data_IF_659820023615
#
_entry.id   IF_659820023615
#
_cell.length_a   1.000
_cell.length_b   1.000
_cell.length_c   1.000
_cell.angle_alpha   90.00
_cell.angle_beta   90.00
_cell.angle_gamma   90.00
#
_symmetry.space_group_name_H-M   'P 1'
#
loop_
_entity.id
_entity.type
_entity.pdbx_description
1 polymer ?
#
# COMPACT_ATOMS: atom_id res chain seq x y z
N UNK A 1 10.31 -36.06 -64.54
CA UNK A 1 9.14 -35.19 -63.30
C UNK A 1 9.23 -35.24 -61.65
N UNK A 2 10.00 -34.49 -61.23
CA UNK A 2 9.64 -32.86 -60.93
C UNK A 2 8.89 -32.80 -59.19
N UNK A 3 9.35 -32.83 -58.00
CA UNK A 3 10.23 -31.74 -57.78
C UNK A 3 10.59 -32.17 -55.98
N UNK A 4 12.08 -32.12 -55.68
CA UNK A 4 12.59 -31.20 -54.90
C UNK A 4 11.70 -30.59 -53.63
N UNK A 5 11.61 -31.38 -52.43
CA UNK A 5 13.10 -30.86 -51.30
C UNK A 5 12.11 -29.21 -50.95
N UNK A 6 12.30 -29.24 -49.77
CA UNK A 6 12.29 -27.75 -48.34
C UNK A 6 11.54 -28.07 -47.45
N UNK A 7 11.85 -28.30 -46.46
CA UNK A 7 12.53 -27.58 -45.16
C UNK A 7 11.76 -26.66 -44.43
N UNK A 8 11.49 -27.08 -43.49
CA UNK A 8 11.13 -26.05 -42.01
C UNK A 8 11.90 -24.75 -42.23
N UNK A 9 10.39 -24.11 -42.31
CA UNK A 9 10.98 -22.34 -41.92
C UNK A 9 10.23 -21.56 -40.62
N UNK A 10 11.18 -21.60 -39.82
CA UNK A 10 11.07 -21.51 -38.19
C UNK A 10 10.81 -19.74 -38.31
N UNK A 11 9.65 -19.22 -38.48
CA UNK A 11 9.52 -17.92 -38.69
C UNK A 11 9.91 -17.08 -37.24
N UNK A 12 11.06 -16.69 -37.81
CA UNK A 12 11.84 -15.49 -36.60
C UNK A 12 10.92 -13.87 -36.62
N UNK A 13 11.12 -13.51 -35.23
CA UNK A 13 10.70 -12.13 -35.11
C UNK A 13 11.00 -11.13 -36.02
N UNK A 14 10.35 -9.97 -36.28
CA UNK A 14 10.45 -9.33 -37.11
C UNK A 14 11.22 -7.95 -36.71
N UNK A 15 12.27 -7.67 -37.25
CA UNK A 15 13.25 -6.65 -36.72
C UNK A 15 12.96 -5.29 -37.01
N UNK A 16 13.97 -4.88 -36.01
CA UNK A 16 13.63 -3.46 -35.58
C UNK A 16 14.20 -2.66 -36.51
N UNK A 17 13.24 -1.23 -37.05
CA UNK A 17 13.68 -0.31 -38.50
C UNK A 17 13.41 0.65 -37.58
N UNK A 18 14.40 1.75 -37.32
CA UNK A 18 14.30 3.00 -36.81
C UNK A 18 14.14 3.77 -38.30
N UNK A 19 13.70 5.02 -38.81
CA UNK A 19 13.49 5.78 -38.50
C UNK A 19 12.21 7.17 -39.10
N UNK A 20 12.20 8.28 -38.43
CA UNK A 20 10.81 8.94 -37.93
C UNK A 20 10.33 9.55 -39.54
N UNK A 21 8.80 9.80 -39.48
CA UNK A 21 8.47 10.63 -40.50
C UNK A 21 7.13 10.84 -40.26
N UNK A 22 6.71 12.41 -39.83
CA UNK A 22 5.57 13.18 -39.57
C UNK A 22 4.44 12.87 -38.70
N UNK A 23 4.51 13.74 -38.18
CA UNK A 23 3.24 14.11 -36.96
C UNK A 23 1.94 14.41 -37.92
N UNK A 24 0.79 13.49 -38.85
CA UNK A 24 -0.35 13.82 -39.45
C UNK A 24 -1.38 13.50 -38.08
N UNK A 25 -1.58 15.08 -37.80
CA UNK A 25 -2.89 15.12 -37.52
C UNK A 25 -3.91 15.22 -37.93
N UNK A 26 -5.06 14.38 -38.22
CA UNK A 26 -5.77 14.54 -38.94
C UNK A 26 -6.47 13.11 -39.49
N UNK A 27 -7.59 12.51 -38.52
CA UNK A 27 -8.94 12.08 -38.90
C UNK A 27 -8.77 10.57 -38.28
N UNK A 28 -9.63 11.05 -37.09
CA UNK A 28 -9.87 9.95 -35.65
C UNK A 28 -11.30 9.12 -36.09
N UNK A 29 -10.83 7.91 -36.51
CA UNK A 29 -11.37 6.76 -35.80
C UNK A 29 -11.57 6.56 -34.18
N UNK A 30 -12.80 7.19 -33.41
CA UNK A 30 -13.24 7.20 -32.08
C UNK A 30 -12.80 5.40 -31.83
N UNK A 31 -11.69 5.04 -31.22
CA UNK A 31 -11.72 3.05 -31.25
C UNK A 31 -10.68 2.69 -30.41
N UNK A 32 -9.60 3.39 -30.78
CA UNK A 32 -8.15 2.85 -30.03
C UNK A 32 -8.08 4.17 -29.18
N UNK A 33 -8.14 4.07 -27.72
CA UNK A 33 -7.74 4.40 -26.59
C UNK A 33 -6.10 3.65 -27.05
N UNK A 34 -5.12 3.87 -27.14
CA UNK A 34 -3.71 3.94 -27.18
C UNK A 34 -3.58 4.37 -25.93
N UNK A 35 -2.78 3.30 -25.39
CA UNK A 35 -2.52 3.20 -23.70
C UNK A 35 -1.25 3.93 -23.77
N UNK A 36 -0.75 4.82 -22.47
CA UNK A 36 0.59 5.27 -22.41
C UNK A 36 1.79 3.91 -22.96
N UNK A 37 1.21 3.39 -22.75
CA UNK A 37 2.86 2.22 -23.41
C UNK A 37 2.60 1.93 -24.83
N UNK A 38 1.68 2.64 -26.02
CA UNK A 38 1.77 2.29 -27.42
C UNK A 38 0.96 1.18 -27.44
N UNK A 39 0.15 0.49 -26.65
CA UNK A 39 -0.48 -0.59 -26.94
C UNK A 39 -2.26 -0.38 -26.84
N UNK A 40 -2.85 -1.46 -27.39
CA UNK A 40 -4.15 -0.98 -27.67
C UNK A 40 -5.11 -1.51 -26.25
N UNK A 41 -5.94 -0.83 -25.96
CA UNK A 41 -6.15 -0.65 -24.53
C UNK A 41 -7.15 -2.03 -24.63
N UNK A 42 -7.02 -3.06 -24.43
CA UNK A 42 -8.31 -4.06 -23.91
C UNK A 42 -8.96 -3.96 -22.79
N UNK A 43 -8.63 -3.26 -21.30
CA UNK A 43 -9.25 -2.89 -21.09
C UNK A 43 -9.99 -2.10 -20.70
N UNK A 44 -11.57 -2.08 -20.20
CA UNK A 44 -12.12 -0.90 -19.55
C UNK A 44 -11.54 -0.54 -18.36
N UNK A 45 -11.62 1.22 -18.31
CA UNK A 45 -10.55 1.76 -16.99
C UNK A 45 -11.70 2.14 -16.14
N UNK A 46 -12.13 1.00 -15.64
CA UNK A 46 -13.08 1.06 -14.29
C UNK A 46 -12.53 2.26 -13.22
N UNK A 47 -11.56 2.55 -13.48
CA UNK A 47 -10.82 3.48 -11.92
C UNK A 47 -10.23 5.32 -12.73
N UNK A 48 -11.32 6.04 -11.91
CA UNK A 48 -11.35 7.67 -11.95
C UNK A 48 -10.49 8.23 -10.88
N UNK A 49 -9.20 9.04 -10.94
CA UNK A 49 -8.71 9.92 -10.30
C UNK A 49 -8.53 9.71 -9.05
N UNK A 50 -9.95 9.96 -8.75
CA UNK A 50 -10.27 10.09 -7.35
C UNK A 50 -10.45 8.51 -6.81
N UNK A 51 -10.93 8.10 -7.15
CA UNK A 51 -11.19 6.11 -7.29
C UNK A 51 -9.74 5.89 -6.74
N UNK A 52 -8.95 6.23 -7.47
CA UNK A 52 -7.09 5.59 -7.52
C UNK A 52 -6.41 6.13 -5.90
N UNK A 53 -7.18 7.52 -6.11
CA UNK A 53 -6.41 8.22 -4.80
C UNK A 53 -7.07 7.68 -3.47
N UNK A 54 -8.12 7.45 -3.73
CA UNK A 54 -8.77 6.88 -2.53
C UNK A 54 -8.29 5.38 -2.18
N UNK A 55 -7.78 4.70 -3.33
CA UNK A 55 -7.63 2.82 -3.07
C UNK A 55 -6.14 3.35 -2.67
N UNK A 56 -5.35 4.15 -2.97
CA UNK A 56 -4.07 4.54 -2.39
C UNK A 56 -4.48 4.65 -1.14
N UNK A 57 -5.40 5.84 -0.62
CA UNK A 57 -5.41 6.07 0.80
C UNK A 57 -5.62 4.94 1.69
N UNK A 58 -6.83 4.39 0.82
CA UNK A 58 -7.16 2.68 2.13
C UNK A 58 -5.98 1.71 2.12
N UNK A 59 -5.24 1.90 0.91
CA UNK A 59 -4.65 0.34 0.91
C UNK A 59 -3.22 0.63 2.13
N UNK A 60 -3.14 2.01 2.47
CA UNK A 60 -1.99 2.14 3.24
C UNK A 60 -2.63 2.47 4.79
N UNK A 61 -3.50 2.89 4.72
CA UNK A 61 -4.22 3.01 6.17
C UNK A 61 -3.45 2.68 7.39
N UNK A 62 -2.36 3.60 7.62
CA UNK A 62 -1.16 3.26 8.00
C UNK A 62 -1.58 4.03 9.93
N UNK A 63 -2.86 5.04 9.86
CA UNK A 63 -3.26 5.59 11.11
C UNK A 63 -3.74 4.59 12.03
N UNK A 64 -4.39 3.43 11.73
CA UNK A 64 -5.59 2.80 12.14
C UNK A 64 -4.34 1.74 12.68
N UNK A 65 -3.11 1.14 12.18
CA UNK A 65 -1.96 0.36 13.04
C UNK A 65 -0.86 0.89 14.04
N UNK A 66 -0.96 2.38 12.99
CA UNK A 66 0.19 3.09 13.66
C UNK A 66 -0.87 3.71 15.40
N UNK A 67 -2.00 3.74 15.77
CA UNK A 67 -2.43 3.57 16.95
C UNK A 67 -2.34 3.03 17.93
N UNK A 68 -1.99 1.46 17.63
CA UNK A 68 -1.52 0.56 18.37
C UNK A 68 0.17 0.80 19.06
N UNK A 69 0.93 0.88 17.84
CA UNK A 69 2.26 0.98 18.09
C UNK A 69 2.66 2.18 18.81
N UNK A 70 1.76 3.58 18.98
CA UNK A 70 2.53 4.74 19.63
C UNK A 70 2.41 3.95 20.90
N UNK A 71 1.56 3.57 21.72
CA UNK A 71 1.81 2.84 23.03
C UNK A 71 3.28 2.59 23.19
N UNK A 72 3.98 1.12 22.00
CA UNK A 72 4.71 0.70 22.36
C UNK A 72 6.11 1.75 21.88
N UNK A 73 5.86 2.73 21.17
CA UNK A 73 7.37 3.69 20.80
C UNK A 73 7.06 4.34 21.95
N UNK A 74 6.20 4.61 22.73
CA UNK A 74 6.04 6.03 23.91
C UNK A 74 6.57 4.88 24.89
N UNK A 75 6.47 3.64 25.53
CA UNK A 75 7.25 2.73 26.23
C UNK A 75 8.77 2.58 25.92
N UNK A 76 9.20 2.89 24.62
CA UNK A 76 10.62 2.44 24.26
C UNK A 76 11.41 3.78 24.24
N UNK A 77 10.91 5.04 23.89
CA UNK A 77 11.48 6.26 23.85
C UNK A 77 10.84 7.80 24.61
N UNK A 78 9.72 7.00 25.14
CA UNK A 78 9.52 8.40 25.71
C UNK A 78 8.57 9.24 24.50
N UNK A 79 7.95 10.66 25.32
CA UNK A 79 7.89 11.38 23.74
C UNK A 79 8.96 11.82 22.88
N UNK A 80 10.23 12.28 22.99
CA UNK A 80 10.87 12.44 22.32
C UNK A 80 11.08 11.56 20.88
N UNK A 81 11.17 10.19 21.45
CA UNK A 81 11.28 9.30 20.64
C UNK A 81 10.35 8.77 19.47
N UNK A 82 9.17 9.04 19.90
CA UNK A 82 7.58 9.13 18.89
C UNK A 82 7.86 10.27 17.89
N UNK A 83 8.39 11.54 18.43
CA UNK A 83 8.21 12.49 17.43
C UNK A 83 9.82 12.27 17.10
N UNK A 84 10.76 12.29 17.05
CA UNK A 84 12.21 12.04 16.42
C UNK A 84 11.79 11.01 15.49
N UNK A 85 11.57 9.89 15.67
CA UNK A 85 11.47 8.89 14.93
C UNK A 85 10.05 8.71 13.47
N UNK A 86 8.87 9.45 14.29
CA UNK A 86 8.47 10.07 12.84
C UNK A 86 8.78 11.23 12.31
N UNK A 87 9.48 12.13 12.62
CA UNK A 87 10.05 12.94 11.57
C UNK A 87 11.11 12.15 10.42
N UNK A 88 12.27 11.09 11.26
CA UNK A 88 12.87 10.57 10.55
C UNK A 88 12.29 9.58 9.65
N UNK A 89 10.98 8.42 9.98
CA UNK A 89 10.40 7.94 9.27
C UNK A 89 9.68 9.19 8.22
N UNK A 90 9.38 9.83 8.07
CA UNK A 90 8.82 10.90 6.85
C UNK A 90 9.49 10.99 5.78
N UNK A 91 10.68 11.51 6.55
CA UNK A 91 11.89 12.09 5.29
C UNK A 91 12.38 10.80 4.45
N UNK A 92 12.45 9.32 5.36
CA UNK A 92 12.85 8.73 4.72
C UNK A 92 11.90 7.75 3.99
N UNK A 93 10.90 7.81 4.03
CA UNK A 93 9.77 7.20 3.19
C UNK A 93 9.33 8.29 1.93
N UNK A 94 9.40 9.83 1.84
CA UNK A 94 9.06 10.95 1.71
C UNK A 94 10.04 10.55 0.16
N UNK A 95 11.57 10.37 0.57
CA UNK A 95 12.69 9.93 -0.58
C UNK A 95 12.19 8.62 -1.32
N UNK A 96 11.94 7.66 -0.92
CA UNK A 96 11.05 6.67 -1.53
C UNK A 96 10.01 6.58 -2.27
N UNK A 97 9.11 7.50 -1.68
CA UNK A 97 7.69 7.95 -2.55
C UNK A 97 8.13 8.77 -3.46
N UNK A 98 9.58 9.72 -4.01
CA UNK A 98 9.68 10.38 -4.51
C UNK A 98 10.58 10.09 -5.69
N UNK A 99 11.12 8.94 -5.30
CA UNK A 99 12.14 7.86 -6.64
C UNK A 99 10.99 6.89 -7.24
N UNK A 100 10.08 6.65 -6.50
CA UNK A 100 8.72 5.87 -6.95
C UNK A 100 8.26 6.53 -8.26
N UNK A 101 7.59 7.48 -7.68
CA UNK A 101 6.99 9.19 -8.25
C UNK A 101 7.78 8.99 -9.74
N UNK A 102 8.93 8.89 -9.96
CA UNK A 102 9.95 9.35 -10.83
C UNK A 102 9.89 8.29 -11.89
N UNK A 103 9.87 7.08 -11.51
CA UNK A 103 9.83 5.40 -12.04
C UNK A 103 8.35 5.93 -12.65
N UNK A 104 7.16 5.58 -12.19
CA UNK A 104 6.14 5.80 -12.39
C UNK A 104 5.75 6.56 -13.51
N UNK A 105 6.36 8.11 -13.55
CA UNK A 105 6.19 8.98 -14.39
C UNK A 105 6.94 8.56 -16.01
N UNK A 106 8.24 7.81 -15.67
CA UNK A 106 8.70 7.49 -16.77
C UNK A 106 8.28 6.43 -17.30
N UNK A 107 7.70 5.27 -16.84
CA UNK A 107 7.44 4.30 -17.17
C UNK A 107 6.06 3.49 -16.69
N UNK A 108 5.07 4.52 -17.55
CA UNK A 108 3.58 4.11 -17.21
C UNK A 108 2.84 3.11 -18.20
N UNK A 109 3.52 1.76 -16.91
CA UNK A 109 2.79 0.38 -17.12
C UNK A 109 1.84 -0.21 -16.30
N UNK A 110 1.17 -0.80 -16.87
CA UNK A 110 0.55 -1.64 -15.69
C UNK A 110 1.05 -2.75 -15.05
N UNK A 111 2.63 -3.34 -15.38
CA UNK A 111 2.94 -4.30 -14.90
C UNK A 111 3.70 -3.43 -13.62
N UNK A 112 3.53 -2.45 -13.36
CA UNK A 112 4.31 -2.72 -11.68
C UNK A 112 5.69 -2.58 -11.35
N UNK A 113 5.94 -3.28 -10.25
CA UNK A 113 7.29 -2.81 -9.69
C UNK A 113 8.43 -3.82 -10.48
N UNK A 114 7.57 -5.06 -11.64
CA UNK A 114 8.66 -5.90 -12.39
C UNK A 114 8.59 -5.45 -13.57
N UNK A 115 8.22 -4.23 -13.91
CA UNK A 115 8.15 -4.00 -14.85
C UNK A 115 9.50 -2.91 -15.26
N UNK A 116 9.80 -2.46 -13.77
CA UNK A 116 10.43 -1.63 -13.66
C UNK A 116 11.77 -1.94 -13.24
N UNK A 117 11.70 -2.88 -12.84
CA UNK A 117 12.78 -4.17 -12.45
C UNK A 117 13.41 -4.67 -13.86
N UNK A 118 12.76 -4.54 -14.69
CA UNK A 118 12.85 -5.20 -15.75
C UNK A 118 14.02 -4.36 -16.42
N UNK A 119 13.63 -2.75 -16.89
CA UNK A 119 14.68 -2.05 -17.39
C UNK A 119 15.38 -1.41 -16.76
N UNK A 120 15.13 -1.27 -15.35
CA UNK A 120 16.50 -0.74 -14.86
C UNK A 120 17.87 -1.97 -14.64
N UNK A 121 17.51 -3.01 -14.70
CA UNK A 121 18.51 -3.72 -14.68
C UNK A 121 19.43 -4.29 -15.22
N UNK A 122 19.48 -3.58 -16.66
CA UNK A 122 19.95 -4.01 -17.96
C UNK A 122 20.17 -5.25 -18.19
N UNK A 123 20.98 -5.61 -18.18
CA UNK A 123 21.60 -6.95 -18.87
C UNK A 123 20.82 -8.34 -18.11
N UNK A 124 20.98 -7.62 -16.72
CA UNK A 124 20.22 -8.78 -15.78
C UNK A 124 18.73 -9.24 -15.58
N UNK A 125 17.92 -8.11 -16.69
CA UNK A 125 16.85 -7.38 -16.43
C UNK A 125 15.40 -8.72 -16.44
N UNK A 126 15.72 -9.95 -17.00
CA UNK A 126 14.83 -11.12 -16.84
C UNK A 126 14.88 -11.72 -15.72
N UNK A 127 15.93 -12.14 -14.79
CA UNK A 127 15.95 -12.32 -13.97
C UNK A 127 15.90 -11.83 -12.64
N UNK A 128 16.34 -10.26 -12.30
CA UNK A 128 16.18 -9.30 -11.56
C UNK A 128 14.16 -8.96 -11.42
N UNK A 129 13.62 -9.16 -12.37
CA UNK A 129 12.20 -8.91 -12.47
C UNK A 129 11.22 -10.22 -12.62
N UNK A 130 11.61 -11.41 -12.29
CA UNK A 130 11.08 -12.63 -12.06
C UNK A 130 11.14 -12.55 -10.57
N UNK A 131 12.43 -12.40 -9.40
CA UNK A 131 12.47 -11.87 -8.18
C UNK A 131 11.25 -10.90 -7.89
N UNK A 132 11.67 -9.88 -8.40
CA UNK A 132 10.75 -8.47 -8.17
C UNK A 132 9.29 -9.02 -8.21
N UNK A 133 8.97 -9.83 -9.35
CA UNK A 133 7.64 -9.99 -9.08
C UNK A 133 6.98 -11.33 -8.20
N UNK A 134 7.99 -11.91 -8.25
CA UNK A 134 7.33 -12.91 -7.19
C UNK A 134 7.68 -12.47 -5.35
N UNK A 135 8.59 -11.47 -5.25
CA UNK A 135 8.24 -10.72 -4.13
C UNK A 135 7.29 -10.07 -3.67
N UNK A 136 6.48 -9.09 -5.24
CA UNK A 136 5.68 -8.10 -5.07
C UNK A 136 4.52 -9.09 -4.95
N UNK A 137 4.42 -10.28 -4.96
CA UNK A 137 3.17 -11.33 -5.24
C UNK A 137 2.97 -12.22 -3.66
N UNK A 138 4.43 -12.28 -2.80
CA UNK A 138 4.45 -12.75 -2.15
C UNK A 138 4.28 -11.56 -0.73
N UNK A 139 4.51 -10.34 -1.12
CA UNK A 139 3.91 -9.14 -0.55
C UNK A 139 1.98 -8.39 -0.57
N UNK A 140 1.96 -9.10 -1.41
CA UNK A 140 0.13 -8.80 -1.52
C UNK A 140 -0.20 -9.95 -0.85
N UNK A 141 0.17 -11.25 -1.08
CA UNK A 141 -0.39 -12.89 -0.19
C UNK A 141 -0.19 -12.17 1.62
N UNK A 142 0.94 -11.74 1.69
CA UNK A 142 1.37 -11.34 3.07
C UNK A 142 0.33 -10.38 3.88
N UNK A 143 0.19 -9.24 2.83
CA UNK A 143 -0.69 -8.09 3.38
C UNK A 143 -2.12 -8.35 3.22
N UNK A 144 -2.54 -9.09 2.26
CA UNK A 144 -4.21 -9.66 2.97
C UNK A 144 -4.22 -10.11 3.51
N UNK A 145 -3.10 -11.03 3.99
CA UNK A 145 -3.30 -11.89 5.62
C UNK A 145 -3.40 -11.03 6.68
N UNK A 146 -2.49 -10.73 6.53
CA UNK A 146 -2.49 -9.47 8.04
C UNK A 146 -3.52 -8.75 7.97
N UNK A 147 -4.10 -8.16 7.04
CA UNK A 147 -5.32 -7.07 6.74
C UNK A 147 -6.44 -7.74 7.61
N UNK A 148 -6.56 -9.23 7.14
CA UNK A 148 -7.63 -10.06 7.57
C UNK A 148 -7.73 -10.64 8.94
N UNK A 149 -6.26 -10.34 9.55
CA UNK A 149 -6.02 -10.81 10.85
C UNK A 149 -6.17 -9.91 11.76
N UNK A 150 -5.78 -8.33 11.24
CA UNK A 150 -6.14 -7.30 12.16
C UNK A 150 -7.35 -7.10 11.89
N UNK A 151 -8.52 -7.19 11.24
CA UNK A 151 -9.51 -7.10 10.81
C UNK A 151 -10.51 -8.23 12.28
N UNK A 152 -10.23 -9.31 12.30
CA UNK A 152 -10.59 -10.34 13.37
C UNK A 152 -9.90 -9.86 14.63
N UNK A 153 -9.12 -9.50 15.17
CA UNK A 153 -8.68 -8.94 16.02
C UNK A 153 -9.25 -7.44 16.59
N UNK A 154 -9.34 -6.94 15.49
CA UNK A 154 -10.49 -5.78 16.22
C UNK A 154 -11.95 -6.22 16.20
N UNK A 155 -12.72 -7.29 15.43
CA UNK A 155 -14.00 -7.76 15.73
C UNK A 155 -14.51 -7.93 17.19
N UNK A 156 -13.58 -9.21 17.47
CA UNK A 156 -13.33 -9.68 18.65
C UNK A 156 -12.56 -8.33 19.98
N UNK A 157 -11.81 -7.66 19.49
CA UNK A 157 -11.81 -6.82 21.04
C UNK A 157 -12.73 -5.43 20.70
N UNK A 158 -13.48 -5.56 19.89
CA UNK A 158 -14.74 -4.64 19.68
C UNK A 158 -15.67 -5.44 21.09
N UNK A 159 -15.97 -6.94 20.58
CA UNK A 159 -16.79 -7.84 21.45
C UNK A 159 -16.34 -7.78 23.00
N UNK A 160 -15.02 -8.01 23.33
CA UNK A 160 -14.62 -7.78 24.53
C UNK A 160 -15.17 -6.79 25.27
N UNK A 161 -14.65 -5.80 24.79
CA UNK A 161 -15.13 -4.02 25.51
C UNK A 161 -16.40 -4.88 25.87
N UNK A 162 -17.90 -4.99 25.01
CA UNK A 162 -19.10 -4.98 25.62
C UNK A 162 -20.23 -6.57 26.44
N UNK A 163 -18.75 -7.14 26.58
CA UNK A 163 -18.71 -8.47 27.11
C UNK A 163 -18.05 -8.50 28.04
N UNK A 164 -17.58 -7.94 29.38
CA UNK A 164 -16.50 -7.99 30.23
C UNK A 164 -16.70 -9.11 30.70
N UNK A 165 -17.31 -10.12 30.45
CA UNK A 165 -16.93 -11.58 31.27
C UNK A 165 -16.80 -13.04 29.98
N UNK A 166 -16.40 -12.04 28.80
CA UNK A 166 -16.04 -12.85 27.52
C UNK A 166 -14.09 -12.88 27.85
N UNK A 167 -13.86 -14.09 27.53
CA UNK A 167 -12.47 -14.01 27.58
C UNK A 167 -12.22 -14.37 25.91
N UNK A 168 -11.58 -13.45 25.29
CA UNK A 168 -11.18 -13.69 23.86
C UNK A 168 -10.03 -14.91 24.07
N UNK A 169 -10.15 -16.03 22.62
CA UNK A 169 -9.50 -17.09 22.93
C UNK A 169 -8.49 -17.30 21.19
N UNK A 170 -7.81 -18.02 21.06
CA UNK A 170 -7.01 -17.47 19.61
C UNK A 170 -7.70 -18.48 18.60
N UNK A 171 -8.88 -19.16 18.96
CA UNK A 171 -9.24 -19.86 17.82
C UNK A 171 -10.35 -19.31 17.70
N UNK A 172 -11.37 -17.84 18.36
CA UNK A 172 -12.17 -16.83 18.16
C UNK A 172 -11.85 -15.94 16.48
N UNK A 173 -10.34 -15.55 17.17
CA UNK A 173 -9.54 -14.85 16.46
C UNK A 173 -9.81 -15.70 15.03
N UNK A 174 -9.34 -16.48 14.80
CA UNK A 174 -9.33 -17.82 13.25
C UNK A 174 -10.15 -17.81 12.99
N UNK A 175 -11.12 -17.81 13.93
CA UNK A 175 -13.47 -18.34 12.65
C UNK A 175 -13.48 -16.81 12.11
N UNK A 176 -13.03 -15.48 13.27
CA UNK A 176 -13.11 -14.22 12.51
C UNK A 176 -12.27 -13.77 11.29
N UNK A 177 -10.96 -13.98 11.66
CA UNK A 177 -9.93 -14.21 10.02
C UNK A 177 -10.49 -14.92 8.94
N UNK A 178 -11.16 -16.26 9.30
CA UNK A 178 -11.67 -16.82 8.02
C UNK A 178 -12.59 -15.97 7.62
N UNK A 179 -13.94 -15.82 8.71
CA UNK A 179 -15.03 -15.04 7.65
C UNK A 179 -14.78 -13.77 6.99
N UNK A 180 -13.80 -13.22 7.54
CA UNK A 180 -13.18 -11.72 7.08
C UNK A 180 -12.47 -12.47 5.18
N UNK A 181 -11.87 -13.11 5.24
CA UNK A 181 -11.17 -13.48 3.98
C UNK A 181 -12.26 -14.18 3.30
N UNK A 182 -13.28 -14.92 3.45
CA UNK A 182 -14.45 -15.45 2.83
C UNK A 182 -15.20 -14.86 2.21
N UNK A 183 -15.73 -13.45 3.02
CA UNK A 183 -16.07 -11.90 2.61
C UNK A 183 -15.75 -11.07 1.54
N UNK A 184 -14.29 -11.27 1.84
CA UNK A 184 -13.08 -10.34 0.96
C UNK A 184 -13.23 -11.34 -0.98
N UNK A 185 -13.19 -12.51 -0.70
CA UNK A 185 -12.92 -13.27 -1.83
C UNK A 185 -14.41 -13.24 -2.45
N UNK A 186 -15.51 -13.21 -1.94
CA UNK A 186 -17.00 -12.92 -2.53
C UNK A 186 -16.76 -11.66 -3.02
N UNK A 187 -16.81 -10.51 -2.35
CA UNK A 187 -16.70 -9.31 -3.01
C UNK A 187 -15.30 -9.11 -4.28
N UNK A 188 -14.28 -9.71 -4.29
CA UNK A 188 -13.75 -9.90 -5.94
C UNK A 188 -14.12 -10.44 -6.34
N UNK A 189 -14.74 -12.29 -6.65
CA UNK A 189 -15.76 -12.90 -7.37
C UNK A 189 -16.80 -11.99 -7.84
N UNK A 190 -17.78 -11.84 -7.44
CA UNK A 190 -19.16 -10.91 -7.42
C UNK A 190 -19.46 -9.85 -7.62
N UNK A 191 -18.62 -8.78 -7.09
CA UNK A 191 -18.65 -7.43 -6.62
C UNK A 191 -18.03 -6.10 -7.67
N UNK A 192 -16.96 -6.49 -8.32
CA UNK A 192 -16.18 -6.01 -9.26
C UNK A 192 -16.29 -4.79 -9.82
N UNK A 193 -17.75 -4.63 -9.87
CA UNK A 193 -18.63 -3.41 -11.07
C UNK A 193 -19.23 -2.34 -9.68
N UNK A 194 -19.00 -2.93 -8.26
CA UNK A 194 -19.65 -2.10 -7.08
C UNK A 194 -18.35 -2.16 -6.21
N UNK A 195 -16.74 -2.65 -6.40
CA UNK A 195 -15.98 -1.85 -5.47
C UNK A 195 -15.44 -0.67 -6.01
N UNK A 196 -15.37 -0.24 -7.00
CA UNK A 196 -14.85 1.30 -7.26
C UNK A 196 -15.70 2.09 -6.73
N UNK A 197 -17.14 1.98 -6.38
CA UNK A 197 -18.30 2.66 -6.08
C UNK A 197 -17.96 2.73 -4.26
N UNK A 198 -17.88 1.29 -3.65
CA UNK A 198 -17.14 1.46 -2.29
C UNK A 198 -15.77 1.86 -1.93
N UNK A 199 -14.97 1.09 -2.96
CA UNK A 199 -13.71 2.14 -2.00
C UNK A 199 -13.50 3.76 -2.04
N UNK A 200 -14.48 4.41 -3.37
CA UNK A 200 -14.22 5.94 -2.92
C UNK A 200 -14.96 6.13 -1.75
N UNK A 201 -16.54 5.81 -1.40
CA UNK A 201 -16.82 5.68 -0.36
C UNK A 201 -16.38 6.23 1.19
N UNK A 202 -15.75 4.56 1.21
CA UNK A 202 -14.84 4.36 2.44
C UNK A 202 -13.72 4.88 2.62
N UNK A 203 -13.16 5.64 1.39
CA UNK A 203 -11.23 6.14 1.11
C UNK A 203 -12.17 7.65 1.93
N UNK A 204 -13.74 8.47 1.68
CA UNK A 204 -13.81 9.42 1.85
C UNK A 204 -14.68 9.31 3.67
N UNK A 205 -15.14 7.74 3.68
CA UNK A 205 -15.31 8.33 5.54
C UNK A 205 -13.97 8.01 6.25
N UNK A 206 -13.13 7.07 5.79
CA UNK A 206 -11.95 7.14 6.22
C UNK A 206 -11.11 8.69 6.53
N UNK A 207 -11.01 9.38 5.59
CA UNK A 207 -10.35 11.01 5.55
C UNK A 207 -11.41 11.70 6.49
N UNK A 208 -12.59 11.71 6.90
CA UNK A 208 -13.76 12.03 7.53
C UNK A 208 -13.15 11.49 8.90
N UNK A 209 -12.96 10.84 9.18
CA UNK A 209 -12.82 9.44 10.56
C UNK A 209 -11.56 10.50 11.20
N UNK A 210 -10.17 10.65 10.07
CA UNK A 210 -8.85 10.93 9.97
C UNK A 210 -9.22 12.35 10.83
N UNK A 211 -9.83 13.26 10.43
CA UNK A 211 -10.14 14.86 10.62
C UNK A 211 -10.86 14.74 11.68
N UNK A 212 -11.86 13.98 11.84
CA UNK A 212 -12.84 14.02 13.19
C UNK A 212 -11.68 13.47 14.39
N UNK A 213 -11.10 12.65 14.37
CA UNK A 213 -10.04 11.92 15.54
C UNK A 213 -9.08 12.58 15.57
N UNK A 214 -8.54 13.50 15.10
CA UNK A 214 -7.23 14.23 14.97
C UNK A 214 -7.82 15.64 16.20
N UNK A 215 -9.06 16.02 15.50
CA UNK A 215 -9.92 17.31 15.82
C UNK A 215 -10.18 17.01 17.24
N UNK A 216 -10.69 15.92 17.70
CA UNK A 216 -10.87 15.08 18.93
C UNK A 216 -9.49 14.96 20.36
N UNK A 217 -8.78 14.62 19.47
CA UNK A 217 -7.56 14.38 20.45
C UNK A 217 -6.74 15.81 20.34
N UNK A 218 -6.85 16.82 19.79
CA UNK A 218 -6.56 18.13 19.83
C UNK A 218 -7.08 19.28 21.16
N UNK A 219 -8.90 18.95 20.93
CA UNK A 219 -9.55 19.33 21.85
C UNK A 219 -9.36 18.78 22.92
N UNK A 220 -9.57 17.61 23.11
CA UNK A 220 -9.63 16.94 24.85
C UNK A 220 -8.88 17.09 25.74
N UNK A 221 -7.38 17.32 25.67
CA UNK A 221 -6.97 17.74 26.68
C UNK A 221 -7.16 19.06 27.37
N UNK A 222 -7.63 19.89 26.82
CA UNK A 222 -8.35 21.28 27.10
C UNK A 222 -9.66 21.41 28.16
N UNK A 223 -10.34 20.06 27.78
CA UNK A 223 -11.98 19.60 28.48
C UNK A 223 -11.88 19.06 29.64
N UNK A 224 -10.26 17.55 29.81
CA UNK A 224 -10.23 17.13 30.63
C UNK A 224 -9.61 17.33 31.80
N UNK A 225 -8.87 18.84 31.83
CA UNK A 225 -8.27 19.04 33.08
C UNK A 225 -7.02 18.61 33.30
N UNK A 226 -6.41 17.87 32.17
CA UNK A 226 -4.78 17.27 31.98
C UNK A 226 -4.11 18.11 31.44
N UNK A 227 -4.68 18.71 30.42
CA UNK A 227 -4.14 20.14 30.16
C UNK A 227 -3.20 18.99 29.14
N UNK A 228 -1.99 20.50 28.01
CA UNK A 228 -1.08 19.49 27.53
C UNK A 228 -0.09 19.78 27.60
N UNK A 229 0.29 18.17 27.05
CA UNK A 229 2.10 18.06 27.45
C UNK A 229 2.60 19.07 27.20
N UNK A 230 3.69 18.69 28.22
CA UNK A 230 4.93 20.14 28.54
C UNK A 230 6.01 20.17 27.23
N UNK A 231 6.30 20.69 26.95
CA UNK A 231 7.20 20.92 25.74
C UNK A 231 8.73 20.10 26.07
N UNK A 232 9.19 20.42 27.40
CA UNK A 232 9.88 19.33 27.95
C UNK A 232 10.00 18.02 27.96
N UNK A 233 8.51 17.62 28.11
CA UNK A 233 8.27 15.95 28.00
C UNK A 233 8.28 15.58 26.50
N UNK A 234 8.28 16.29 25.80
CA UNK A 234 7.77 15.92 24.61
C UNK A 234 9.47 15.93 23.31
N UNK A 235 9.97 16.64 23.75
CA UNK A 235 11.59 17.10 23.32
C UNK A 235 12.26 16.62 23.78
N UNK A 236 12.57 16.57 25.27
CA UNK A 236 13.59 16.17 25.96
C UNK A 236 13.54 14.85 26.92
N UNK A 237 12.18 14.69 27.25
CA UNK A 237 12.41 13.28 28.45
C UNK A 237 12.57 12.31 27.64
N UNK A 238 13.52 11.60 27.18
CA UNK A 238 13.65 10.28 27.15
C UNK A 238 13.27 9.22 28.43
N UNK A 239 12.49 8.40 28.08
CA UNK A 239 12.35 7.55 29.08
C UNK A 239 12.57 6.00 28.41
N UNK A 240 13.39 5.35 28.63
CA UNK A 240 13.54 3.84 28.29
C UNK A 240 12.76 3.19 29.80
N UNK A 241 12.43 2.24 29.43
CA UNK A 241 11.40 1.49 29.96
C UNK A 241 11.70 -0.08 29.74
N UNK A 242 12.41 -0.37 28.92
CA UNK A 242 12.72 -1.52 28.42
C UNK A 242 13.82 -2.09 29.07
N UNK A 243 14.19 -1.64 29.39
CA UNK A 243 15.76 -2.52 30.41
C UNK A 243 16.57 -2.77 30.03
N UNK A 244 16.80 -1.87 28.58
CA UNK A 244 18.11 -1.58 27.97
C UNK A 244 19.39 -1.03 28.02
N UNK A 245 20.23 -1.26 28.27
CA UNK A 245 21.52 0.13 28.24
C UNK A 245 21.22 1.01 27.44
N UNK A 246 21.11 0.69 26.11
CA UNK A 246 21.40 1.43 24.90
C UNK A 246 20.50 2.40 24.73
N UNK A 247 20.22 3.83 24.58
CA UNK A 247 19.06 4.14 24.24
C UNK A 247 18.93 4.88 22.23
N UNK A 248 19.92 4.53 21.96
CA UNK A 248 19.66 4.79 20.69
C UNK A 248 19.17 3.19 19.61
N UNK A 249 19.66 1.76 20.50
CA UNK A 249 19.03 0.89 20.03
C UNK A 249 17.64 0.63 20.80
N UNK A 250 17.14 1.06 21.38
CA UNK A 250 15.98 1.00 22.36
C UNK A 250 15.02 1.94 21.17
N UNK A 251 15.40 3.40 20.91
CA UNK A 251 14.96 4.33 19.96
C UNK A 251 14.49 3.91 18.75
N UNK A 252 15.26 2.72 18.28
CA UNK A 252 14.96 2.05 16.91
C UNK A 252 14.43 0.64 17.16
N UNK A 253 14.13 0.33 18.10
CA UNK A 253 12.97 -0.39 18.42
C UNK A 253 11.58 -0.26 18.66
N UNK A 254 11.58 1.21 18.61
CA UNK A 254 10.54 1.72 18.84
C UNK A 254 9.95 2.75 17.78
N UNK A 255 10.33 2.48 16.82
CA UNK A 255 10.40 2.88 15.36
C UNK A 255 10.32 1.89 14.51
#
# INVERSE_FOLDING_TARGET
MSDLSSEEEKKAPPAFAGEGEGADVGNGREGDLVNASGHVQELDRSFGFWSVASVGILADNAWGAGGGSLVVSLYNGGGPGVMYGFIASVIFYSTIAASLAELASALPSSANVYHWASVTAGRYGKVVSFYAGWWNCLAWMFGAASSSLFAGETVIAMYSIYHPAYQPQRWHIFIAFLGTTWMALSLVLFGQRILPKITTGMGIMLLTLFFITTLVCAIMPSQTGAGYASNAFVWTDFQNLTGWKSSGFVFLMGI
#
